data_IF_011380788388
#
_entry.id   IF_011380788388
#
_cell.length_a   1.000
_cell.length_b   1.000
_cell.length_c   1.000
_cell.angle_alpha   90.00
_cell.angle_beta   90.00
_cell.angle_gamma   90.00
#
_symmetry.space_group_name_H-M   'P 1'
#
loop_
_entity.id
_entity.type
_entity.pdbx_description
1 polymer ?
#
# COMPACT_ATOMS: atom_id res chain seq x y z
N UNK A 1 -32.29 202.71 168.17
CA UNK A 1 -31.36 203.99 167.08
C UNK A 1 -30.73 203.45 166.44
N UNK A 2 -30.48 203.81 165.61
CA UNK A 2 -29.64 203.29 164.33
C UNK A 2 -28.27 203.38 164.41
N UNK A 3 -27.32 202.35 163.58
CA UNK A 3 -26.13 202.76 162.72
C UNK A 3 -25.54 201.18 162.02
N UNK A 4 -25.45 201.45 161.06
CA UNK A 4 -24.92 200.35 160.45
C UNK A 4 -23.20 200.02 160.48
N UNK A 5 -22.31 198.95 159.85
CA UNK A 5 -21.45 198.50 159.35
C UNK A 5 -21.24 197.17 158.81
N UNK A 6 -21.05 197.18 157.85
CA UNK A 6 -20.44 195.89 156.58
C UNK A 6 -19.52 194.75 156.71
N UNK A 7 -19.77 194.15 155.85
CA UNK A 7 -18.48 193.22 155.23
C UNK A 7 -17.56 192.22 155.93
N UNK A 8 -18.07 190.86 155.58
CA UNK A 8 -17.36 189.90 155.65
C UNK A 8 -17.34 188.50 155.35
N UNK A 9 -18.45 188.35 153.87
CA UNK A 9 -18.99 187.51 153.50
C UNK A 9 -18.67 186.36 152.06
N UNK A 10 -17.93 187.97 151.40
CA UNK A 10 -17.53 187.79 150.06
C UNK A 10 -16.55 186.35 149.27
N UNK A 11 -15.57 186.38 150.39
CA UNK A 11 -14.68 185.41 149.95
C UNK A 11 -14.64 184.00 150.40
N UNK A 12 -15.62 183.56 150.49
CA UNK A 12 -16.28 181.96 150.69
C UNK A 12 -17.25 181.58 149.45
N UNK A 13 -17.67 182.61 148.99
CA UNK A 13 -18.61 182.17 147.85
C UNK A 13 -17.22 181.97 146.46
N UNK A 14 -16.21 182.60 146.38
CA UNK A 14 -15.24 182.42 144.92
C UNK A 14 -14.59 181.27 145.51
N UNK A 15 -14.13 180.86 146.89
CA UNK A 15 -13.58 179.40 146.69
C UNK A 15 -14.28 178.86 146.55
N UNK A 16 -15.84 178.80 146.93
CA UNK A 16 -16.32 177.11 146.51
C UNK A 16 -16.71 176.63 144.89
N UNK A 17 -16.97 178.49 144.27
CA UNK A 17 -17.09 178.37 142.82
C UNK A 17 -15.58 178.03 141.91
N UNK A 18 -15.01 178.43 142.95
CA UNK A 18 -13.03 177.90 142.08
C UNK A 18 -12.97 175.94 142.09
N UNK A 19 -13.58 175.42 143.55
CA UNK A 19 -13.54 174.28 143.65
C UNK A 19 -14.66 173.35 142.75
N UNK A 20 -15.78 173.87 142.11
CA UNK A 20 -16.93 173.10 141.89
C UNK A 20 -16.03 173.26 140.17
N UNK A 21 -15.53 174.25 139.65
CA UNK A 21 -14.68 174.48 138.40
C UNK A 21 -13.30 173.41 138.11
N UNK A 22 -12.72 172.81 139.27
CA UNK A 22 -11.93 171.98 139.52
C UNK A 22 -12.40 170.53 139.45
N UNK A 23 -13.54 170.32 140.16
CA UNK A 23 -14.43 169.26 139.87
C UNK A 23 -15.03 169.06 138.89
N UNK A 24 -15.90 169.75 137.87
CA UNK A 24 -16.36 169.49 136.75
C UNK A 24 -15.15 169.78 135.76
N UNK A 25 -14.11 169.67 135.91
CA UNK A 25 -12.61 169.73 135.19
C UNK A 25 -12.29 168.31 135.05
N UNK A 26 -12.12 167.64 136.91
CA UNK A 26 -11.74 166.49 136.75
C UNK A 26 -13.11 165.70 136.53
N UNK A 27 -14.37 165.46 136.39
CA UNK A 27 -15.55 165.05 135.85
C UNK A 27 -15.38 164.94 134.33
N UNK A 28 -14.97 165.60 133.90
CA UNK A 28 -15.12 165.86 132.48
C UNK A 28 -13.38 165.09 132.05
N UNK A 29 -12.23 165.43 132.07
CA UNK A 29 -11.17 164.46 131.94
C UNK A 29 -11.99 163.23 132.89
N UNK A 30 -12.20 162.68 133.66
CA UNK A 30 -12.32 161.32 133.81
C UNK A 30 -13.45 160.54 133.12
N UNK A 31 -14.00 161.69 132.12
CA UNK A 31 -15.03 161.00 131.20
C UNK A 31 -14.90 160.71 129.69
N UNK A 32 -13.80 161.85 129.69
CA UNK A 32 -12.53 161.68 128.31
C UNK A 32 -11.77 160.43 128.38
N UNK A 33 -11.51 160.31 129.47
CA UNK A 33 -10.51 158.92 129.78
C UNK A 33 -11.27 157.37 129.70
N UNK A 34 -12.66 157.70 130.32
CA UNK A 34 -13.60 156.56 129.92
C UNK A 34 -14.12 156.04 128.60
N UNK A 35 -14.33 157.68 127.93
CA UNK A 35 -14.68 157.05 126.49
C UNK A 35 -13.18 156.74 125.55
N UNK A 36 -12.46 157.29 126.06
CA UNK A 36 -10.66 156.90 124.99
C UNK A 36 -10.62 155.12 125.45
N UNK A 37 -11.12 154.99 127.37
CA UNK A 37 -10.78 153.42 127.50
C UNK A 37 -11.48 152.67 126.50
N UNK A 38 -12.83 152.73 126.27
CA UNK A 38 -14.08 152.34 125.92
C UNK A 38 -13.58 152.35 124.33
N UNK A 39 -13.44 153.54 123.30
CA UNK A 39 -12.67 153.53 122.27
C UNK A 39 -11.42 152.04 122.13
N UNK A 40 -10.29 151.85 122.96
CA UNK A 40 -9.79 151.14 122.80
C UNK A 40 -9.98 149.68 122.85
N UNK A 41 -10.55 149.66 123.65
CA UNK A 41 -11.12 148.38 124.25
C UNK A 41 -11.95 147.38 122.78
N UNK A 42 -12.86 148.69 122.43
CA UNK A 42 -13.57 148.18 121.21
C UNK A 42 -12.87 148.09 120.08
N UNK A 43 -11.46 148.78 119.68
CA UNK A 43 -10.22 148.67 118.68
C UNK A 43 -10.41 147.34 119.14
N UNK A 44 -9.34 146.91 120.25
CA UNK A 44 -8.96 145.73 120.42
C UNK A 44 -10.21 144.44 120.23
N UNK A 45 -10.90 144.54 120.45
CA UNK A 45 -12.19 143.80 120.03
C UNK A 45 -12.45 143.40 118.96
N UNK A 46 -12.41 144.50 117.55
CA UNK A 46 -12.30 144.34 116.62
C UNK A 46 -11.13 143.90 115.75
N UNK A 47 -9.83 144.10 116.15
CA UNK A 47 -8.88 143.36 115.84
C UNK A 47 -8.98 141.92 116.12
N UNK A 48 -9.06 141.93 117.27
CA UNK A 48 -9.26 139.84 118.10
C UNK A 48 -10.48 139.55 116.79
N UNK A 49 -11.71 139.85 116.19
CA UNK A 49 -12.22 139.34 115.50
C UNK A 49 -11.39 139.37 114.48
N UNK A 50 -11.07 140.36 113.36
CA UNK A 50 -10.13 140.07 112.58
C UNK A 50 -9.26 138.95 112.56
N UNK A 51 -8.48 138.85 113.30
CA UNK A 51 -7.48 137.84 113.68
C UNK A 51 -8.30 136.47 114.27
N UNK A 52 -9.49 136.40 114.38
CA UNK A 52 -10.14 135.11 114.44
C UNK A 52 -10.77 134.52 113.29
N UNK A 53 -11.22 135.56 112.82
CA UNK A 53 -12.02 135.48 111.38
C UNK A 53 -10.81 135.17 109.80
N UNK A 54 -9.61 135.98 110.04
CA UNK A 54 -8.34 135.52 109.77
C UNK A 54 -7.89 133.81 109.49
N UNK A 55 -7.81 133.44 110.98
CA UNK A 55 -8.03 132.03 111.33
C UNK A 55 -8.18 131.21 111.30
N UNK A 56 -9.40 131.26 111.57
CA UNK A 56 -11.05 130.30 110.96
C UNK A 56 -10.62 130.23 109.17
N UNK A 57 -10.34 131.43 108.49
CA UNK A 57 -10.73 130.94 106.60
C UNK A 57 -9.71 130.22 106.58
N UNK A 58 -8.10 130.06 107.14
CA UNK A 58 -6.72 129.94 106.68
C UNK A 58 -7.05 128.21 107.21
N UNK A 59 -7.92 128.41 108.47
CA UNK A 59 -8.09 126.74 108.75
C UNK A 59 -9.16 125.94 107.65
N UNK A 60 -10.18 126.70 107.20
CA UNK A 60 -11.20 125.91 106.09
C UNK A 60 -9.96 125.86 104.65
N UNK A 61 -9.37 126.70 104.49
CA UNK A 61 -8.73 127.03 103.33
C UNK A 61 -7.76 125.74 103.44
N UNK A 62 -6.89 124.91 104.43
CA UNK A 62 -6.38 124.54 104.70
C UNK A 62 -6.94 122.94 104.78
N UNK A 63 -8.34 122.52 105.12
CA UNK A 63 -8.93 121.63 105.00
C UNK A 63 -9.51 121.21 103.54
N UNK A 64 -9.61 122.49 103.02
CA UNK A 64 -9.97 122.28 102.16
C UNK A 64 -9.09 121.76 100.95
N UNK A 65 -7.80 122.06 100.97
CA UNK A 65 -6.63 121.61 100.51
C UNK A 65 -6.53 120.44 101.02
N UNK A 66 -6.69 119.54 102.16
CA UNK A 66 -6.47 118.20 102.73
C UNK A 66 -7.32 117.53 102.01
N UNK A 67 -8.23 117.97 101.87
CA UNK A 67 -9.49 117.31 100.98
C UNK A 67 -9.30 117.39 99.61
N UNK A 68 -8.94 118.09 98.88
CA UNK A 68 -8.32 118.02 97.72
C UNK A 68 -7.20 117.38 97.27
N UNK A 69 -5.94 116.92 98.33
CA UNK A 69 -4.73 116.30 98.14
C UNK A 69 -5.61 114.85 98.37
N UNK A 70 -6.57 114.38 98.85
CA UNK A 70 -6.81 113.54 99.61
C UNK A 70 -7.61 112.87 98.58
N UNK A 71 -8.50 113.28 97.78
CA UNK A 71 -8.96 113.14 96.09
C UNK A 71 -8.24 112.95 95.45
N UNK A 72 -7.30 113.65 94.59
CA UNK A 72 -6.33 113.45 93.99
C UNK A 72 -5.71 112.24 94.53
N UNK A 73 -5.62 111.80 95.57
CA UNK A 73 -4.73 110.64 96.27
C UNK A 73 -5.62 109.01 95.45
N UNK A 74 -6.39 109.49 95.90
CA UNK A 74 -7.69 108.69 95.66
C UNK A 74 -7.98 108.29 94.24
N UNK A 75 -8.23 109.03 93.57
CA UNK A 75 -7.88 109.40 92.50
C UNK A 75 -6.79 108.33 91.66
N UNK A 76 -6.13 109.04 91.47
CA UNK A 76 -4.70 108.53 91.44
C UNK A 76 -4.47 106.80 91.89
N UNK A 77 -4.90 106.09 93.01
CA UNK A 77 -4.72 104.89 93.12
C UNK A 77 -5.86 104.20 92.56
N UNK A 78 -6.77 104.81 91.90
CA UNK A 78 -7.60 104.51 91.36
C UNK A 78 -6.95 104.37 89.97
N UNK A 79 -6.78 105.22 89.32
CA UNK A 79 -5.79 105.07 88.15
C UNK A 79 -4.75 103.77 88.09
N UNK A 80 -4.12 103.89 89.18
CA UNK A 80 -2.67 102.49 88.94
C UNK A 80 -3.29 101.20 88.83
N UNK A 81 -4.60 101.21 89.60
CA UNK A 81 -5.46 99.72 89.94
C UNK A 81 -6.21 99.77 88.56
N UNK A 82 -6.98 100.47 87.55
CA UNK A 82 -7.42 100.30 86.77
C UNK A 82 -6.34 100.25 85.90
N UNK A 83 -4.69 100.51 85.36
CA UNK A 83 -3.81 100.18 84.71
C UNK A 83 -3.72 99.12 84.74
N UNK A 84 -3.24 98.28 86.49
CA UNK A 84 -2.86 96.91 86.33
C UNK A 84 -3.85 96.02 86.03
N UNK A 85 -4.95 96.18 86.31
CA UNK A 85 -6.25 95.01 85.85
C UNK A 85 -5.93 95.17 84.50
N UNK A 86 -6.15 96.20 83.61
CA UNK A 86 -5.98 96.41 81.84
C UNK A 86 -4.20 95.58 81.46
N UNK A 87 -3.67 95.77 82.32
CA UNK A 87 -2.00 95.50 82.06
C UNK A 87 -2.40 93.62 81.94
N UNK A 88 -3.50 93.18 83.08
CA UNK A 88 -3.43 91.73 83.58
C UNK A 88 -4.35 91.07 82.47
N UNK A 89 -5.24 91.66 82.11
CA UNK A 89 -6.53 91.51 80.87
C UNK A 89 -5.42 91.57 79.55
N UNK A 90 -4.65 92.28 79.37
CA UNK A 90 -4.10 92.03 78.16
C UNK A 90 -2.70 91.10 78.12
N UNK A 91 -2.53 90.79 79.31
CA UNK A 91 -1.51 90.07 79.42
C UNK A 91 -2.31 88.40 79.06
N UNK A 92 -3.24 88.06 79.73
CA UNK A 92 -4.02 86.67 79.62
C UNK A 92 -4.96 86.68 77.68
N UNK A 93 -5.17 87.98 76.90
CA UNK A 93 -5.47 88.27 76.28
C UNK A 93 -4.38 87.66 75.19
N UNK A 94 -3.27 87.96 75.23
CA UNK A 94 -1.98 87.86 74.20
C UNK A 94 -1.76 86.60 74.73
N UNK A 95 -1.54 86.11 75.92
CA UNK A 95 -1.45 84.55 76.16
C UNK A 95 -2.44 83.62 75.27
N UNK A 96 -3.52 83.99 75.73
CA UNK A 96 -4.89 82.91 74.27
C UNK A 96 -4.57 83.09 72.93
N UNK A 97 -4.92 84.51 72.45
CA UNK A 97 -4.11 84.58 71.46
C UNK A 97 -2.79 84.15 70.65
N UNK A 98 -1.48 83.65 71.41
CA UNK A 98 -0.38 83.49 70.76
C UNK A 98 -0.81 81.71 71.23
N UNK A 99 -1.08 80.77 72.07
CA UNK A 99 -1.83 79.60 72.20
C UNK A 99 -2.81 78.97 71.07
N UNK A 100 -3.21 79.94 70.83
CA UNK A 100 -4.75 79.71 69.49
C UNK A 100 -3.49 79.59 68.42
N UNK A 101 -2.92 80.53 67.80
CA UNK A 101 -1.61 80.66 66.89
C UNK A 101 -0.43 79.36 66.65
N UNK A 102 -0.93 79.12 68.19
CA UNK A 102 0.21 77.69 68.11
C UNK A 102 -0.63 76.63 67.68
N UNK A 103 -2.04 76.20 68.27
CA UNK A 103 -2.74 75.45 67.70
C UNK A 103 -3.00 75.57 66.23
N UNK A 104 -3.38 76.46 65.89
CA UNK A 104 -3.57 76.64 64.07
C UNK A 104 -2.37 76.44 63.58
N UNK A 105 -1.13 76.70 63.82
CA UNK A 105 0.26 76.01 63.09
C UNK A 105 0.70 74.85 62.81
N UNK A 106 0.00 74.68 64.40
CA UNK A 106 0.36 72.85 64.68
C UNK A 106 -0.31 71.60 63.69
N UNK A 107 -1.80 72.22 63.87
CA UNK A 107 -2.91 71.57 62.71
C UNK A 107 -2.94 71.87 61.42
N UNK A 108 -2.57 72.80 61.02
CA UNK A 108 -1.50 73.17 59.21
C UNK A 108 -0.67 72.26 59.20
N UNK A 109 0.05 71.88 59.79
CA UNK A 109 1.11 70.88 59.48
C UNK A 109 1.01 69.28 59.79
N UNK A 110 -0.56 69.81 60.44
CA UNK A 110 -0.49 67.94 60.24
C UNK A 110 -1.43 67.78 59.24
N UNK A 111 -2.09 68.61 58.77
CA UNK A 111 -2.52 68.36 57.40
C UNK A 111 -1.89 68.50 56.21
N UNK A 112 -0.67 68.94 56.45
CA UNK A 112 0.46 69.32 55.09
C UNK A 112 1.29 67.87 55.18
N UNK A 113 1.02 66.98 56.74
CA UNK A 113 2.22 66.08 56.32
C UNK A 113 0.96 65.01 56.24
N UNK A 114 -0.17 64.95 56.27
CA UNK A 114 -1.44 64.04 55.84
C UNK A 114 -1.15 64.03 54.31
N UNK A 115 -1.44 65.08 53.94
CA UNK A 115 -1.74 65.55 52.29
C UNK A 115 -0.01 64.68 52.14
N UNK A 116 1.04 64.69 52.33
CA UNK A 116 1.95 64.59 51.56
C UNK A 116 2.13 63.24 51.94
N UNK A 117 1.58 62.19 53.24
CA UNK A 117 1.56 60.84 52.73
C UNK A 117 0.36 60.43 52.07
N UNK A 118 -0.47 60.88 51.69
CA UNK A 118 -1.39 60.54 50.69
C UNK A 118 -1.05 60.68 49.43
N UNK A 119 -0.28 61.72 49.07
CA UNK A 119 0.31 61.67 47.82
C UNK A 119 1.45 60.62 48.06
N UNK A 120 2.45 60.46 48.31
CA UNK A 120 3.48 59.93 48.48
C UNK A 120 3.06 58.21 48.48
N UNK A 121 1.71 57.63 48.88
CA UNK A 121 1.15 56.57 49.08
C UNK A 121 0.08 56.15 47.79
N UNK A 122 -0.45 57.07 47.20
CA UNK A 122 -1.08 56.57 46.21
C UNK A 122 0.36 56.86 44.90
N UNK A 123 1.63 57.84 44.81
CA UNK A 123 2.68 57.25 43.86
C UNK A 123 3.02 56.22 44.19
N UNK A 124 3.29 55.65 45.52
CA UNK A 124 3.32 53.88 45.51
C UNK A 124 2.76 53.00 44.99
N UNK A 125 1.31 53.17 45.38
CA UNK A 125 0.22 52.48 44.79
C UNK A 125 0.13 52.16 43.36
N UNK A 126 0.51 53.51 42.35
CA UNK A 126 0.21 54.11 40.96
C UNK A 126 1.62 53.08 40.10
N UNK A 127 2.63 52.98 41.16
CA UNK A 127 3.88 52.33 40.86
C UNK A 127 3.81 51.17 40.52
N UNK A 128 3.16 50.50 41.62
CA UNK A 128 3.04 49.09 42.37
C UNK A 128 2.12 48.83 40.70
N UNK A 129 1.12 49.55 40.54
CA UNK A 129 0.17 49.24 39.26
C UNK A 129 0.29 48.97 37.95
N UNK A 130 1.75 49.94 37.76
CA UNK A 130 2.20 50.05 36.63
C UNK A 130 2.91 49.17 36.27
N UNK A 131 4.27 48.70 36.89
CA UNK A 131 4.87 47.39 37.21
C UNK A 131 4.23 46.25 37.38
N UNK A 132 2.53 45.79 37.52
CA UNK A 132 2.02 44.95 37.45
C UNK A 132 1.59 44.39 35.97
N UNK A 133 0.96 45.57 35.64
CA UNK A 133 0.91 45.95 34.16
C UNK A 133 1.64 45.55 33.41
N UNK A 134 2.92 45.75 33.63
CA UNK A 134 4.35 45.85 32.68
C UNK A 134 4.43 44.44 32.27
N UNK A 135 4.40 43.77 33.84
CA UNK A 135 4.81 42.31 34.29
C UNK A 135 3.69 41.53 33.00
N UNK A 136 2.80 41.62 33.10
CA UNK A 136 1.34 41.25 32.85
C UNK A 136 1.53 41.48 31.05
N UNK A 137 1.89 42.17 30.90
CA UNK A 137 2.26 42.64 29.21
C UNK A 137 3.64 42.06 28.85
N UNK A 138 4.40 42.02 29.33
CA UNK A 138 5.45 40.91 29.37
C UNK A 138 5.29 39.41 29.15
N UNK A 139 4.39 39.35 29.91
CA UNK A 139 4.07 37.54 30.15
C UNK A 139 2.98 37.11 28.73
N UNK A 140 1.65 38.26 28.54
CA UNK A 140 1.54 38.00 26.91
C UNK A 140 2.30 37.86 26.01
N UNK A 141 3.29 38.91 26.02
CA UNK A 141 4.10 38.61 24.96
C UNK A 141 4.80 37.36 24.55
N UNK A 142 5.75 36.99 25.96
CA UNK A 142 5.96 35.73 25.88
C UNK A 142 5.57 34.49 25.16
N UNK A 143 3.91 34.65 25.68
CA UNK A 143 2.85 33.63 25.74
C UNK A 143 2.26 33.92 24.08
N UNK A 144 2.57 35.06 23.51
CA UNK A 144 2.43 35.56 21.82
C UNK A 144 3.37 34.77 21.27
N UNK A 145 4.80 35.05 21.29
CA UNK A 145 6.30 33.76 20.70
C UNK A 145 6.20 32.77 21.08
N UNK A 146 6.05 32.85 21.66
CA UNK A 146 6.24 30.72 22.08
C UNK A 146 5.01 30.41 21.47
N UNK A 147 3.73 30.54 21.35
CA UNK A 147 2.60 30.13 20.39
C UNK A 147 2.91 30.15 19.38
N UNK A 148 3.30 31.42 18.32
CA UNK A 148 3.89 31.53 17.20
C UNK A 148 5.40 30.57 16.48
N UNK A 149 5.91 30.52 17.64
CA UNK A 149 7.22 29.85 17.59
C UNK A 149 6.75 28.16 17.51
N UNK A 150 6.15 27.67 17.92
CA UNK A 150 5.30 26.37 18.34
C UNK A 150 4.29 25.95 16.55
N UNK A 151 4.11 27.57 16.04
CA UNK A 151 2.92 27.04 14.87
C UNK A 151 4.29 27.32 13.75
N UNK A 152 5.09 27.76 14.14
CA UNK A 152 6.04 27.79 12.96
C UNK A 152 6.62 26.13 12.68
N UNK A 153 7.29 25.36 13.78
CA UNK A 153 7.81 24.48 13.73
C UNK A 153 6.62 23.56 13.99
N UNK A 154 5.38 23.32 13.69
CA UNK A 154 4.66 22.27 13.10
C UNK A 154 4.33 22.85 11.77
N UNK A 155 4.83 23.57 11.34
CA UNK A 155 4.54 24.37 9.87
C UNK A 155 5.87 23.46 9.16
N UNK A 156 6.99 23.44 10.03
CA UNK A 156 7.81 23.08 9.16
C UNK A 156 8.49 21.14 9.09
N UNK A 157 7.53 20.95 10.09
CA UNK A 157 7.44 19.58 10.27
C UNK A 157 6.62 19.23 9.19
N UNK A 158 5.40 19.42 9.12
CA UNK A 158 4.35 19.44 8.01
C UNK A 158 5.26 18.95 6.27
N UNK A 159 5.78 20.55 6.23
CA UNK A 159 6.51 20.18 5.02
C UNK A 159 7.64 19.66 5.56
N UNK A 160 8.25 19.12 6.28
CA UNK A 160 9.13 18.26 5.80
C UNK A 160 8.54 16.73 5.45
N UNK A 161 7.80 16.52 6.42
CA UNK A 161 6.40 15.44 5.92
C UNK A 161 6.11 15.37 4.56
N UNK A 162 5.13 16.53 3.56
CA UNK A 162 5.23 16.53 2.92
C UNK A 162 6.29 16.33 1.30
N UNK A 163 7.54 16.92 2.02
CA UNK A 163 8.64 16.25 0.85
C UNK A 163 9.11 15.15 0.77
N UNK A 164 9.10 14.54 2.58
CA UNK A 164 9.09 13.13 2.38
C UNK A 164 8.27 11.77 1.58
N UNK A 165 7.41 12.76 1.41
CA UNK A 165 5.94 11.91 0.70
C UNK A 165 6.34 12.14 -0.65
N UNK A 166 6.52 13.49 -1.28
CA UNK A 166 6.56 13.72 -2.51
C UNK A 166 7.67 12.51 -3.38
N UNK A 167 8.74 12.72 -2.21
CA UNK A 167 9.90 12.21 -2.95
C UNK A 167 9.39 9.95 -2.54
N UNK A 168 8.95 10.19 -1.76
CA UNK A 168 8.24 7.99 -2.08
C UNK A 168 7.71 8.28 -3.31
N UNK A 169 6.65 9.25 -3.37
CA UNK A 169 5.79 9.02 -4.72
C UNK A 169 6.81 8.72 -5.89
N UNK A 170 7.79 9.74 -6.14
CA UNK A 170 8.68 10.09 -7.21
C UNK A 170 9.81 8.49 -7.51
N UNK A 171 10.11 7.96 -5.66
CA UNK A 171 10.46 7.22 -6.05
C UNK A 171 9.85 5.67 -6.78
N UNK A 172 8.65 5.30 -5.88
CA UNK A 172 7.73 4.67 -6.50
C UNK A 172 7.46 4.76 -7.67
N UNK A 173 7.26 5.83 -8.62
CA UNK A 173 6.87 5.84 -9.86
C UNK A 173 8.44 5.59 -10.84
N UNK A 174 9.40 6.35 -10.29
CA UNK A 174 10.47 5.22 -11.02
C UNK A 174 10.84 4.51 -10.77
N UNK A 175 10.63 3.57 -9.27
CA UNK A 175 10.69 2.01 -9.69
C UNK A 175 9.72 1.54 -10.43
N UNK A 176 8.32 1.47 -10.62
CA UNK A 176 8.05 1.07 -11.75
C UNK A 176 7.95 1.14 -13.16
N UNK A 177 8.28 2.67 -13.10
CA UNK A 177 8.65 2.53 -14.97
C UNK A 177 10.00 1.85 -15.17
N UNK A 178 10.84 1.69 -13.81
CA UNK A 178 11.95 0.95 -14.43
C UNK A 178 11.89 -0.59 -14.74
N UNK A 179 10.94 -1.25 -13.72
CA UNK A 179 10.20 -2.27 -13.66
C UNK A 179 9.43 -2.44 -15.35
N UNK A 180 8.34 -1.32 -16.03
CA UNK A 180 7.90 -1.73 -17.04
C UNK A 180 8.61 -1.62 -18.27
N UNK A 181 9.85 -0.89 -18.03
CA UNK A 181 11.33 -0.96 -19.10
C UNK A 181 11.64 -2.21 -19.14
N UNK A 182 11.85 -2.96 -18.06
CA UNK A 182 12.79 -4.17 -18.06
C UNK A 182 11.32 -5.52 -18.28
N UNK A 183 10.41 -5.32 -17.93
CA UNK A 183 9.32 -6.18 -18.50
C UNK A 183 9.13 -5.95 -20.30
N UNK A 184 9.20 -4.92 -20.70
CA UNK A 184 9.39 -5.15 -22.34
C UNK A 184 10.85 -4.68 -22.63
N UNK A 185 11.82 -4.86 -22.44
CA UNK A 185 13.24 -5.30 -22.60
C UNK A 185 12.96 -6.79 -22.81
N UNK A 186 12.44 -7.48 -22.07
CA UNK A 186 12.64 -9.30 -21.79
C UNK A 186 11.37 -9.71 -22.42
N UNK A 187 10.22 -8.93 -23.20
CA UNK A 187 9.29 -9.31 -24.40
C UNK A 187 9.83 -8.69 -25.40
N UNK A 188 11.15 -8.04 -26.02
CA UNK A 188 12.14 -7.69 -27.26
C UNK A 188 12.99 -8.72 -27.09
N UNK A 189 13.44 -9.15 -26.24
CA UNK A 189 14.96 -10.37 -26.32
C UNK A 189 13.89 -11.69 -26.37
N UNK A 190 12.86 -12.18 -25.82
CA UNK A 190 12.19 -13.23 -26.28
C UNK A 190 11.31 -13.51 -27.29
N UNK A 191 11.20 -12.23 -28.43
CA UNK A 191 10.57 -11.85 -29.43
C UNK A 191 11.84 -12.38 -30.28
N UNK A 192 12.96 -11.76 -30.11
CA UNK A 192 14.32 -12.03 -31.07
C UNK A 192 14.90 -13.66 -30.93
N UNK A 193 14.77 -13.97 -29.60
CA UNK A 193 15.04 -15.29 -29.31
C UNK A 193 14.29 -16.47 -30.33
N UNK A 194 12.70 -16.14 -30.07
CA UNK A 194 12.01 -16.86 -31.00
C UNK A 194 11.80 -16.60 -32.29
N UNK A 195 12.71 -15.33 -33.00
CA UNK A 195 12.40 -15.49 -34.87
C UNK A 195 13.83 -15.69 -35.04
N UNK A 196 14.70 -15.89 -33.62
CA UNK A 196 15.81 -16.77 -34.30
C UNK A 196 15.76 -18.38 -34.29
N UNK A 197 14.89 -18.77 -33.47
CA UNK A 197 14.87 -20.11 -33.50
C UNK A 197 13.48 -20.57 -34.65
N UNK A 198 13.17 -19.58 -34.91
CA UNK A 198 11.88 -19.90 -36.24
C UNK A 198 13.29 -19.73 -37.16
N UNK A 199 14.05 -19.03 -37.30
CA UNK A 199 14.90 -18.57 -38.17
C UNK A 199 15.72 -19.92 -38.55
N UNK A 200 16.18 -21.16 -37.46
CA UNK A 200 17.11 -22.00 -37.19
C UNK A 200 15.65 -23.33 -38.11
N UNK A 201 14.74 -23.21 -37.51
CA UNK A 201 14.03 -23.84 -38.01
C UNK A 201 14.23 -24.32 -39.67
N UNK A 202 13.55 -22.73 -39.88
CA UNK A 202 13.77 -22.83 -41.06
C UNK A 202 15.14 -23.33 -42.01
N UNK A 203 16.30 -22.99 -41.46
CA UNK A 203 17.41 -23.40 -42.24
C UNK A 203 17.39 -24.85 -42.38
N UNK A 204 16.90 -25.45 -41.08
CA UNK A 204 16.88 -27.13 -41.10
C UNK A 204 15.71 -27.48 -41.79
N UNK A 205 14.41 -26.89 -42.24
CA UNK A 205 13.49 -27.54 -43.24
C UNK A 205 14.60 -27.11 -44.68
N UNK A 206 14.71 -26.28 -44.94
CA UNK A 206 16.11 -25.86 -46.11
C UNK A 206 17.24 -27.20 -46.31
N UNK A 207 17.68 -26.90 -45.34
CA UNK A 207 19.12 -28.23 -45.49
C UNK A 207 18.26 -29.46 -45.70
N UNK A 208 17.06 -30.03 -45.34
CA UNK A 208 16.22 -31.51 -45.23
C UNK A 208 15.90 -31.64 -46.88
N UNK A 209 14.74 -30.40 -47.70
CA UNK A 209 14.31 -30.16 -48.22
C UNK A 209 14.97 -30.15 -49.51
N UNK A 210 16.10 -29.06 -49.43
CA UNK A 210 17.08 -28.79 -50.53
C UNK A 210 18.07 -28.67 -50.78
N UNK A 211 18.71 -29.16 -49.82
CA UNK A 211 20.30 -29.23 -50.22
C UNK A 211 20.33 -31.27 -50.03
N UNK A 212 19.36 -31.86 -49.95
CA UNK A 212 19.41 -33.47 -49.34
C UNK A 212 18.24 -33.40 -50.50
N UNK A 213 17.74 -33.41 -51.73
CA UNK A 213 16.80 -33.46 -52.77
C UNK A 213 17.56 -35.32 -53.52
N UNK A 214 18.57 -35.53 -52.93
CA UNK A 214 19.34 -36.86 -53.73
C UNK A 214 18.68 -37.74 -52.40
N UNK A 215 18.92 -37.59 -51.13
CA UNK A 215 18.45 -38.27 -50.39
C UNK A 215 16.51 -39.14 -49.95
N UNK A 216 15.92 -38.43 -50.65
CA UNK A 216 14.43 -38.20 -50.41
C UNK A 216 14.15 -38.80 -51.73
N UNK A 217 15.08 -38.41 -53.37
CA UNK A 217 15.16 -39.09 -54.49
C UNK A 217 15.62 -40.11 -54.32
N UNK A 218 16.80 -40.89 -53.71
CA UNK A 218 16.91 -42.25 -53.12
C UNK A 218 16.01 -43.05 -52.43
N UNK A 219 15.61 -42.41 -51.32
CA UNK A 219 14.46 -43.09 -50.73
C UNK A 219 13.56 -43.89 -51.62
N UNK A 220 12.87 -42.44 -52.42
CA UNK A 220 11.93 -43.37 -53.22
C UNK A 220 11.98 -44.40 -54.58
N UNK A 221 13.86 -44.16 -55.04
CA UNK A 221 14.13 -45.00 -55.63
C UNK A 221 14.19 -46.18 -55.34
N UNK A 222 15.01 -46.59 -54.26
CA UNK A 222 14.75 -47.56 -53.39
C UNK A 222 13.58 -48.46 -53.09
N UNK A 223 12.90 -47.34 -52.54
CA UNK A 223 11.57 -47.89 -52.41
C UNK A 223 10.81 -49.23 -53.81
N UNK A 224 11.12 -48.19 -54.83
CA UNK A 224 10.27 -48.57 -56.02
C UNK A 224 11.29 -49.92 -56.88
N UNK A 225 12.62 -49.72 -56.27
CA UNK A 225 13.37 -51.45 -56.47
C UNK A 225 12.86 -52.07 -56.07
N UNK A 226 12.89 -52.30 -54.39
CA UNK A 226 12.38 -53.50 -53.40
C UNK A 226 10.81 -53.70 -54.27
N UNK A 227 9.97 -52.89 -54.49
CA UNK A 227 8.33 -53.13 -54.87
C UNK A 227 8.37 -54.27 -55.86
N UNK A 228 9.54 -53.09 -57.18
CA UNK A 228 10.15 -54.18 -58.34
C UNK A 228 10.44 -55.56 -58.01
N UNK A 229 11.46 -55.83 -57.14
CA UNK A 229 12.17 -57.15 -56.42
C UNK A 229 10.99 -57.84 -56.06
N UNK A 230 10.29 -57.28 -54.57
CA UNK A 230 9.34 -58.04 -54.44
C UNK A 230 8.41 -58.67 -55.57
N UNK A 231 8.00 -57.78 -56.76
CA UNK A 231 6.86 -58.30 -57.66
C UNK A 231 7.12 -59.18 -58.32
N UNK A 232 9.12 -59.39 -58.49
CA UNK A 232 9.53 -60.26 -59.12
C UNK A 232 9.65 -61.64 -58.95
N UNK A 233 9.69 -61.63 -57.54
CA UNK A 233 10.24 -62.69 -56.51
C UNK A 233 8.78 -63.29 -56.67
N UNK A 234 7.53 -62.80 -56.45
CA UNK A 234 5.94 -63.16 -55.78
C UNK A 234 5.60 -63.63 -57.68
N UNK A 235 5.74 -63.21 -58.98
CA UNK A 235 6.01 -63.56 -59.88
C UNK A 235 6.23 -64.73 -60.43
N UNK A 236 7.89 -65.30 -59.55
CA UNK A 236 8.50 -66.18 -60.07
C UNK A 236 8.21 -67.24 -58.71
N UNK A 237 7.84 -66.73 -58.01
CA UNK A 237 7.48 -68.24 -56.52
C UNK A 237 5.92 -68.80 -57.48
N UNK A 238 5.24 -67.91 -57.98
CA UNK A 238 3.78 -67.94 -58.75
C UNK A 238 3.99 -69.19 -59.79
N UNK A 239 4.89 -68.71 -60.69
CA UNK A 239 5.33 -69.27 -62.39
C UNK A 239 5.86 -70.77 -61.25
N UNK A 240 6.96 -70.78 -60.33
CA UNK A 240 7.25 -72.23 -59.70
C UNK A 240 5.86 -73.08 -59.41
N UNK A 241 5.27 -72.46 -58.67
CA UNK A 241 4.12 -73.16 -58.35
C UNK A 241 3.34 -73.83 -59.08
N UNK A 242 2.86 -73.12 -60.17
CA UNK A 242 2.44 -73.27 -61.57
C UNK A 242 2.77 -74.50 -62.33
N UNK A 243 4.37 -74.70 -62.68
CA UNK A 243 5.77 -75.55 -62.96
C UNK A 243 4.76 -76.84 -62.22
N UNK A 244 4.90 -76.75 -60.75
CA UNK A 244 4.95 -77.87 -59.53
C UNK A 244 3.60 -78.34 -60.18
N UNK A 245 2.64 -77.21 -60.07
CA UNK A 245 1.02 -78.30 -59.51
C UNK A 245 0.72 -78.77 -61.52
N UNK A 246 1.44 -78.46 -62.86
CA UNK A 246 1.66 -79.05 -63.90
C UNK A 246 2.54 -80.62 -63.98
N UNK A 247 3.23 -80.44 -62.93
CA UNK A 247 4.09 -81.83 -63.17
C UNK A 247 3.33 -83.18 -62.32
N UNK A 248 2.49 -82.31 -61.65
CA UNK A 248 1.62 -83.26 -60.39
C UNK A 248 0.33 -83.62 -61.52
N UNK A 249 -0.22 -82.61 -62.28
CA UNK A 249 -1.16 -83.00 -63.25
C UNK A 249 -0.69 -84.13 -64.16
N UNK A 250 0.65 -84.21 -64.86
CA UNK A 250 1.11 -85.11 -65.48
C UNK A 250 1.39 -86.21 -64.67
N UNK A 251 2.03 -86.52 -63.57
CA UNK A 251 2.21 -87.67 -62.72
C UNK A 251 0.96 -88.87 -62.28
N UNK A 252 0.01 -87.32 -61.96
CA UNK A 252 -1.26 -88.00 -61.52
C UNK A 252 -1.72 -88.61 -62.76
N UNK A 253 -1.95 -88.25 -64.24
CA UNK A 253 -2.21 -88.62 -65.36
C UNK A 253 -1.14 -89.88 -65.66
N UNK A 254 -0.35 -90.25 -65.67
CA UNK A 254 0.48 -91.09 -65.57
C UNK A 254 0.36 -92.88 -64.89
N UNK A 255 0.38 -91.97 -63.53
CA UNK A 255 -0.19 -92.86 -63.00
C UNK A 255 -1.31 -94.11 -63.05
N UNK A 256 -2.47 -93.27 -63.42
CA UNK A 256 -3.72 -93.04 -63.30
C UNK A 256 -3.79 -93.89 -64.84
N UNK A 257 -2.92 -94.24 -65.51
CA UNK A 257 -2.81 -95.02 -66.79
C UNK A 257 -1.87 -96.11 -66.81
N UNK A 258 -1.11 -96.32 -65.67
CA UNK A 258 -0.51 -97.68 -65.48
C UNK A 258 -1.48 -98.31 -64.17
N UNK A 259 -2.24 -97.58 -63.73
CA UNK A 259 -3.14 -98.34 -63.42
C UNK A 259 -4.11 -99.27 -63.48
N UNK A 260 -4.67 -98.41 -64.87
CA UNK A 260 -5.76 -99.02 -65.98
C UNK A 260 -5.02 -99.94 -66.58
N UNK A 261 -3.69 -99.93 -66.95
CA UNK A 261 -2.83 -100.96 -67.61
C UNK A 261 -2.91 -101.90 -66.69
N UNK A 262 -2.66 -101.95 -65.41
CA UNK A 262 -2.82 -103.67 -64.40
C UNK A 262 -3.86 -103.78 -63.79
N UNK A 263 -5.81 -102.98 -64.39
CA UNK A 263 -6.29 -103.72 -64.18
C UNK A 263 -6.94 -104.02 -65.07
N UNK A 264 -6.61 -103.63 -66.42
CA UNK A 264 -6.99 -105.02 -67.76
C UNK A 264 -5.77 -105.35 -67.81
N UNK A 265 -4.83 -106.46 -67.41
CA UNK A 265 -3.95 -107.10 -67.27
C UNK A 265 -4.58 -107.80 -66.43
N UNK A 266 -4.99 -107.78 -65.22
CA UNK A 266 -5.96 -108.37 -63.96
C UNK A 266 -7.04 -109.30 -64.59
N UNK A 267 -7.83 -108.41 -65.40
CA UNK A 267 -9.06 -108.74 -66.10
C UNK A 267 -8.46 -110.18 -66.99
N UNK A 268 -7.34 -109.66 -68.29
CA UNK A 268 -6.80 -110.24 -68.98
C UNK A 268 -6.39 -112.01 -67.98
N UNK A 269 -5.79 -111.92 -67.23
CA UNK A 269 -5.30 -112.98 -66.20
C UNK A 269 -6.52 -113.74 -66.01
N UNK A 270 -7.68 -113.38 -65.49
CA UNK A 270 -8.53 -113.77 -64.61
C UNK A 270 -9.30 -114.40 -66.23
N UNK A 271 -9.03 -114.58 -67.45
CA UNK A 271 -10.23 -114.43 -68.57
C UNK A 271 -9.11 -115.73 -68.78
N UNK A 272 -7.60 -115.62 -68.71
CA UNK A 272 -7.00 -117.06 -68.88
C UNK A 272 -7.34 -117.94 -67.89
N UNK A 273 -7.48 -117.46 -66.72
CA UNK A 273 -7.39 -118.43 -65.65
C UNK A 273 -8.61 -119.40 -65.76
N UNK A 274 -9.87 -118.86 -65.85
CA UNK A 274 -11.28 -119.38 -66.73
C UNK A 274 -10.93 -120.20 -67.74
N UNK A 275 -10.25 -119.85 -68.68
CA UNK A 275 -9.93 -120.65 -69.83
C UNK A 275 -9.41 -122.19 -69.47
N UNK A 276 -8.55 -121.70 -68.29
CA UNK A 276 -7.99 -123.10 -67.81
C UNK A 276 -8.60 -124.11 -67.48
N UNK A 277 -9.63 -123.41 -66.32
CA UNK A 277 -10.34 -124.36 -65.71
C UNK A 277 -11.55 -125.08 -66.57
N UNK A 278 -11.96 -124.26 -67.58
CA UNK A 278 -12.51 -125.17 -68.63
C UNK A 278 -11.97 -126.20 -69.40
N UNK A 279 -10.53 -126.15 -69.58
CA UNK A 279 -10.02 -126.88 -70.38
C UNK A 279 -9.78 -127.99 -69.70
N UNK A 280 -9.59 -127.87 -68.41
CA UNK A 280 -9.51 -128.84 -67.19
C UNK A 280 -10.49 -129.77 -66.78
N UNK A 281 -11.91 -129.21 -67.17
CA UNK A 281 -12.85 -129.97 -67.00
C UNK A 281 -13.53 -130.35 -68.12
N UNK A 282 -13.27 -130.23 -69.20
CA UNK A 282 -13.16 -130.97 -70.23
C UNK A 282 -11.94 -131.84 -70.27
N UNK A 283 -10.87 -132.08 -70.14
CA UNK A 283 -9.44 -132.92 -70.57
C UNK A 283 -10.16 -133.93 -69.28
N UNK A 284 -10.96 -134.01 -68.01
CA UNK A 284 -11.34 -134.89 -67.06
C UNK A 284 -12.57 -135.66 -67.57
N UNK A 285 -13.54 -134.84 -67.96
CA UNK A 285 -15.00 -135.51 -68.99
C UNK A 285 -13.73 -136.37 -70.06
N UNK A 286 -12.88 -136.04 -70.64
CA UNK A 286 -12.54 -136.88 -71.74
C UNK A 286 -11.87 -138.21 -71.28
N UNK A 287 -11.09 -137.81 -69.94
CA UNK A 287 -10.53 -138.85 -69.19
C UNK A 287 -11.54 -140.17 -69.10
N UNK A 288 -12.41 -139.57 -68.13
CA UNK A 288 -13.47 -140.62 -67.78
C UNK A 288 -14.22 -141.57 -69.06
N UNK A 289 -14.67 -140.72 -70.23
CA UNK A 289 -15.05 -141.67 -71.07
C UNK A 289 -14.15 -142.53 -71.80
N UNK A 290 -12.36 -142.07 -71.42
CA UNK A 290 -11.61 -143.50 -71.89
C UNK A 290 -11.82 -144.33 -71.24
N UNK A 291 -12.17 -143.76 -69.76
CA UNK A 291 -11.50 -144.84 -68.81
C UNK A 291 -13.23 -146.04 -68.64
N UNK A 292 -14.17 -145.69 -69.47
CA UNK A 292 -15.48 -146.27 -69.89
C UNK A 292 -15.26 -146.70 -71.16
N UNK A 293 -14.30 -146.48 -71.68
CA UNK A 293 -13.98 -147.62 -73.53
C UNK A 293 -13.08 -148.59 -73.30
N UNK A 294 -12.19 -148.26 -72.13
CA UNK A 294 -11.07 -149.03 -71.66
C UNK A 294 -11.64 -150.38 -70.57
N UNK A 295 -12.80 -150.47 -69.98
CA UNK A 295 -13.36 -151.21 -69.02
C UNK A 295 -14.19 -152.03 -70.23
N UNK A 296 -14.86 -151.49 -71.20
CA UNK A 296 -15.84 -152.07 -72.00
C UNK A 296 -15.10 -153.36 -73.23
N UNK A 297 -13.60 -152.74 -73.39
CA UNK A 297 -13.04 -153.35 -73.93
C UNK A 297 -12.06 -154.71 -73.48
N UNK A 298 -12.16 -154.00 -72.16
CA UNK A 298 -11.49 -155.51 -70.94
C UNK A 298 -12.93 -156.74 -71.03
N UNK A 299 -13.90 -156.34 -70.43
CA UNK A 299 -15.25 -156.89 -70.42
C UNK A 299 -15.16 -157.90 -72.30
N UNK A 300 -14.82 -157.47 -73.25
CA UNK A 300 -15.31 -158.19 -74.63
C UNK A 300 -13.62 -158.98 -74.82
N UNK A 301 -12.68 -158.71 -73.95
CA UNK A 301 -11.48 -159.53 -74.13
C UNK A 301 -11.48 -160.66 -73.28
N UNK A 302 -12.13 -160.69 -71.55
CA UNK A 302 -11.99 -161.51 -70.99
C UNK A 302 -13.48 -162.90 -71.65
N UNK A 303 -13.82 -162.36 -72.36
CA UNK A 303 -15.34 -163.67 -72.96
C UNK A 303 -14.54 -164.12 -73.89
N UNK A 304 -13.29 -163.65 -74.81
CA UNK A 304 -12.50 -164.10 -76.00
C UNK A 304 -11.53 -165.17 -75.32
N UNK A 305 -10.83 -164.73 -74.12
CA UNK A 305 -9.64 -166.19 -73.73
C UNK A 305 -9.84 -167.21 -73.09
N UNK A 306 -11.18 -167.64 -72.79
CA UNK A 306 -11.16 -168.82 -72.07
C UNK A 306 -12.18 -169.88 -72.85
N UNK A 307 -12.51 -169.81 -73.91
CA UNK A 307 -12.93 -170.47 -75.07
C UNK A 307 -12.01 -171.30 -75.21
N UNK A 308 -10.73 -171.00 -75.53
CA UNK A 308 -9.45 -171.59 -76.44
C UNK A 308 -8.62 -171.96 -75.78
N UNK A 309 -8.06 -173.07 -74.65
CA UNK A 309 -7.29 -173.66 -74.25
C UNK A 309 -7.58 -174.75 -73.95
N UNK A 310 -8.36 -175.36 -75.15
CA UNK A 310 -7.73 -176.84 -75.74
C UNK A 310 -7.64 -176.74 -77.64
N UNK A 311 -6.82 -177.30 -78.09
CA UNK A 311 -6.30 -177.38 -79.50
C UNK A 311 -5.60 -176.39 -80.35
N UNK A 312 -4.17 -177.46 -79.92
CA UNK A 312 -3.23 -177.13 -81.63
C UNK A 312 -2.71 -175.63 -82.43
N UNK A 313 -1.89 -175.94 -82.51
CA UNK A 313 -1.00 -175.83 -84.34
C UNK A 313 -0.92 -174.76 -84.82
N UNK A 314 0.35 -174.14 -85.35
CA UNK A 314 1.04 -174.03 -86.38
C UNK A 314 0.64 -172.55 -87.86
N UNK A 315 1.44 -172.15 -88.10
CA UNK A 315 1.80 -171.18 -88.96
C UNK A 315 0.98 -169.94 -89.25
N UNK A 316 1.89 -169.04 -89.59
CA UNK A 316 1.52 -168.17 -90.50
C UNK A 316 0.49 -166.83 -90.73
N UNK A 317 1.49 -165.86 -91.68
CA UNK A 317 0.98 -164.77 -92.37
C UNK A 317 0.07 -163.80 -91.95
N UNK A 318 -0.51 -162.42 -92.50
CA UNK A 318 -1.60 -161.78 -92.52
C UNK A 318 -1.68 -160.61 -91.77
N UNK A 319 -1.49 -159.07 -91.78
CA UNK A 319 -1.63 -158.24 -92.45
C UNK A 319 -2.86 -157.54 -92.38
N UNK A 320 -3.11 -156.23 -92.15
CA UNK A 320 -3.72 -155.07 -93.04
C UNK A 320 -4.47 -154.25 -91.55
N UNK A 321 -3.32 -152.65 -91.68
CA UNK A 321 -4.32 -151.31 -92.15
C UNK A 321 -5.43 -151.03 -92.30
N UNK A 322 -5.35 -149.65 -92.13
CA UNK A 322 -5.61 -148.46 -92.53
C UNK A 322 -4.93 -147.08 -92.38
N UNK A 323 -3.71 -146.42 -92.97
CA UNK A 323 -3.58 -145.41 -94.02
C UNK A 323 -4.90 -144.23 -93.63
N UNK A 324 -4.33 -143.08 -93.41
CA UNK A 324 -4.17 -142.33 -94.98
C UNK A 324 -3.89 -141.20 -94.64
N UNK A 325 -2.23 -141.03 -95.28
CA UNK A 325 -1.59 -140.36 -96.45
C UNK A 325 -1.30 -138.78 -96.24
N UNK A 326 -0.13 -138.36 -96.97
CA UNK A 326 0.20 -137.50 -97.84
C UNK A 326 -0.27 -136.43 -97.71
N UNK A 327 0.49 -134.86 -98.36
CA UNK A 327 1.73 -134.94 -99.03
C UNK A 327 2.03 -133.58 -99.22
N UNK A 328 3.61 -133.24 -100.05
CA UNK A 328 4.19 -132.14 -100.07
C UNK A 328 3.11 -131.23 -100.92
N UNK A 329 3.69 -130.10 -100.71
CA UNK A 329 3.52 -128.47 -101.69
C UNK A 329 4.12 -127.09 -101.32
N UNK A 330 5.39 -126.94 -102.01
CA UNK A 330 5.50 -125.22 -102.67
C UNK A 330 5.67 -124.12 -101.69
N UNK A 331 5.94 -123.43 -101.95
CA UNK A 331 6.57 -121.90 -101.91
C UNK A 331 5.54 -121.20 -102.86
N UNK A 332 5.61 -119.67 -103.31
CA UNK A 332 5.96 -118.23 -102.79
C UNK A 332 4.44 -117.50 -102.92
N UNK A 333 4.16 -116.67 -102.17
CA UNK A 333 3.80 -115.15 -102.72
C UNK A 333 2.48 -115.32 -103.37
N UNK A 334 1.42 -114.82 -102.42
CA UNK A 334 0.35 -114.18 -102.95
C UNK A 334 0.16 -112.65 -101.78
N UNK A 335 0.23 -111.79 -101.99
CA UNK A 335 0.17 -110.30 -102.74
C UNK A 335 -0.79 -109.77 -101.89
N UNK A 336 -0.91 -108.61 -102.50
CA UNK A 336 0.03 -107.35 -101.92
C UNK A 336 -0.96 -106.35 -101.25
N UNK A 337 0.12 -105.12 -100.57
CA UNK A 337 -0.79 -103.70 -101.14
C UNK A 337 0.55 -103.03 -101.19
N UNK A 338 1.26 -102.46 -102.05
CA UNK A 338 2.82 -101.59 -102.71
C UNK A 338 2.30 -100.34 -102.54
N UNK A 339 3.31 -99.64 -101.86
CA UNK A 339 4.00 -98.29 -102.11
C UNK A 339 4.72 -97.88 -100.72
N UNK A 340 6.34 -97.94 -100.65
CA UNK A 340 6.87 -96.76 -101.11
C UNK A 340 6.50 -95.53 -100.27
N UNK A 341 7.28 -94.98 -98.79
CA UNK A 341 8.90 -94.13 -99.69
C UNK A 341 9.73 -94.56 -98.33
N UNK A 342 10.88 -94.29 -98.87
CA UNK A 342 11.85 -94.20 -97.98
C UNK A 342 12.22 -93.00 -97.89
N UNK A 343 13.16 -92.77 -96.69
CA UNK A 343 14.37 -91.32 -96.75
C UNK A 343 13.94 -90.18 -96.39
N UNK A 344 15.54 -89.45 -95.85
CA UNK A 344 16.23 -89.80 -95.12
C UNK A 344 16.63 -88.19 -94.58
N UNK A 345 17.99 -88.05 -94.19
CA UNK A 345 18.74 -86.46 -93.18
C UNK A 345 18.83 -86.62 -91.52
N UNK A 346 19.55 -87.22 -91.29
CA UNK A 346 21.10 -87.12 -91.09
C UNK A 346 21.40 -85.75 -90.87
N UNK A 347 22.25 -85.45 -89.21
CA UNK A 347 22.89 -84.48 -89.11
C UNK A 347 24.33 -84.26 -90.32
N UNK A 348 24.54 -83.02 -89.65
CA UNK A 348 26.01 -82.20 -90.70
C UNK A 348 25.49 -80.67 -90.33
N UNK A 349 26.53 -80.59 -89.11
CA UNK A 349 27.62 -79.79 -88.81
C UNK A 349 28.01 -78.26 -89.50
N UNK A 350 28.87 -77.21 -88.28
CA UNK A 350 29.66 -76.87 -88.45
C UNK A 350 29.46 -75.05 -89.75
N UNK A 351 29.98 -74.23 -89.02
CA UNK A 351 30.04 -72.87 -89.12
C UNK A 351 29.93 -72.29 -90.66
N UNK A 352 28.97 -71.19 -90.43
CA UNK A 352 29.71 -69.73 -90.92
C UNK A 352 29.04 -68.70 -90.19
N UNK A 353 29.70 -67.81 -90.09
CA UNK A 353 29.51 -65.91 -90.36
C UNK A 353 28.49 -65.31 -91.02
N UNK A 354 27.85 -64.63 -90.94
CA UNK A 354 28.11 -63.32 -90.93
C UNK A 354 26.66 -62.27 -90.46
N UNK A 355 26.53 -61.33 -90.05
CA UNK A 355 25.90 -59.78 -89.85
C UNK A 355 24.51 -59.82 -90.30
N UNK A 356 23.44 -59.04 -89.59
CA UNK A 356 22.59 -58.06 -89.50
C UNK A 356 21.59 -57.42 -90.64
N UNK A 357 21.25 -56.80 -90.27
CA UNK A 357 20.11 -56.00 -91.20
C UNK A 357 18.95 -56.21 -91.78
N UNK A 358 17.57 -55.32 -91.61
CA UNK A 358 16.75 -54.71 -92.34
C UNK A 358 15.59 -56.00 -92.51
N UNK A 359 14.83 -55.82 -92.88
CA UNK A 359 13.42 -54.75 -92.09
C UNK A 359 12.03 -55.04 -93.03
N UNK A 360 10.69 -54.85 -92.32
CA UNK A 360 9.61 -54.38 -92.47
C UNK A 360 9.03 -54.41 -94.11
N UNK A 361 8.23 -54.45 -94.46
CA UNK A 361 6.60 -53.50 -94.30
C UNK A 361 5.55 -54.44 -94.18
N UNK A 362 4.33 -53.91 -93.92
CA UNK A 362 3.47 -52.74 -93.54
C UNK A 362 2.47 -53.23 -92.73
N UNK A 363 1.61 -51.91 -92.06
CA UNK A 363 0.30 -51.04 -92.39
C UNK A 363 -0.64 -51.65 -91.28
N UNK A 364 -1.09 -50.99 -90.56
CA UNK A 364 -1.89 -50.08 -90.64
C UNK A 364 -2.17 -48.37 -89.79
N UNK A 365 -1.84 -47.23 -89.94
CA UNK A 365 -2.01 -46.56 -89.48
C UNK A 365 -3.14 -46.06 -88.74
N UNK A 366 -3.27 -45.08 -87.79
CA UNK A 366 -3.45 -43.86 -87.81
C UNK A 366 -3.15 -43.36 -86.04
N UNK A 367 -2.57 -42.41 -85.79
CA UNK A 367 -2.35 -40.50 -86.03
C UNK A 367 -3.10 -40.18 -84.40
N UNK A 368 -2.86 -39.54 -83.91
CA UNK A 368 -1.99 -38.52 -83.81
C UNK A 368 -1.79 -38.15 -81.99
N UNK A 369 -0.43 -37.93 -81.94
CA UNK A 369 0.23 -36.74 -81.08
C UNK A 369 1.07 -35.94 -81.17
N UNK A 370 0.91 -35.21 -81.23
CA UNK A 370 1.92 -33.41 -80.70
C UNK A 370 0.78 -33.01 -80.35
N UNK A 371 1.37 -31.36 -79.17
CA UNK A 371 2.85 -30.94 -79.13
C UNK A 371 3.25 -30.94 -77.54
N UNK A 372 4.06 -31.06 -77.47
CA UNK A 372 5.00 -29.98 -76.80
C UNK A 372 5.97 -29.33 -77.17
N UNK A 373 5.97 -27.99 -76.80
CA UNK A 373 7.06 -27.35 -76.49
C UNK A 373 6.96 -25.86 -75.89
N UNK A 374 7.90 -25.56 -75.10
CA UNK A 374 8.00 -24.89 -73.90
C UNK A 374 8.53 -23.61 -74.70
N UNK A 375 8.36 -22.36 -73.97
CA UNK A 375 8.98 -21.23 -73.55
C UNK A 375 8.58 -20.34 -72.17
N UNK A 376 8.63 -19.92 -70.99
CA UNK A 376 10.13 -19.37 -70.41
C UNK A 376 9.39 -17.40 -70.41
N UNK A 377 9.83 -16.99 -69.44
CA UNK A 377 9.95 -15.41 -68.95
C UNK A 377 8.56 -14.39 -69.30
N UNK A 378 7.79 -14.20 -68.09
CA UNK A 378 8.09 -12.68 -67.76
C UNK A 378 7.74 -12.42 -66.66
#
# INVERSE_FOLDING_TARGET
MILQQNNYDGYKEFDMNRKLREEEKQVRVMKQEIMKQQLIEQQQLQEQRKKELQLQKQREDDEQIQLIRKKQGEEKFQQIQNRETIKQNLQQQNYLILNHQKIIIDEKKQETLKIENDIINNAIYGLSLEEQMRRQKREMQKQIVEQQMKELQQKKEKEKKDKEFEQLIYKEQTQNESQRIQKQEDSYRNYYQKLSERQNVLQDIYREKVDNPKLQLDYIINKQVKERQDKEENEYLTQRQLQQKQKQIYQNGLANQMQEKNEKKKLEDNIKEQRKQEILQASLQYEEQQRLERLRKREIQQQYHSQLSTLSQSQSNGILNTEVSQSNIYNPLTNPNPNQIQNPYILRQIQYNNTNLQSNPSMSQSKLASFGKSSLIN
#
